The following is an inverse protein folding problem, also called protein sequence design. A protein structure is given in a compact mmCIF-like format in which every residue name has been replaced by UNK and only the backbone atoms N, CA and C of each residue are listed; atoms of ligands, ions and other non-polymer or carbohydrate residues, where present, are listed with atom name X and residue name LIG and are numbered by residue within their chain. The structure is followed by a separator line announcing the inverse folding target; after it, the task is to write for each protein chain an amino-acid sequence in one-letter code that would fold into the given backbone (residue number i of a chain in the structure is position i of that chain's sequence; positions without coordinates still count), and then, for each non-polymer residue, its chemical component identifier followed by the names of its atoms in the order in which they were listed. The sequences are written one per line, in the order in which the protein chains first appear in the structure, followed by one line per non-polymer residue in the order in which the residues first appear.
data_IF_154924718210
#
_entry.id   IF_154924718210
#
_cell.length_a   1.000
_cell.length_b   1.000
_cell.length_c   1.000
_cell.angle_alpha   90.00
_cell.angle_beta   90.00
_cell.angle_gamma   90.00
#
_symmetry.space_group_name_H-M   'P 1'
#
loop_
_entity.id
_entity.type
_entity.pdbx_description
1 polymer ?
#
# COMPACT_ATOMS: atom_id res chain seq x y z
N UNK A 1 0.29 6.39 17.18
CA UNK A 1 -0.16 5.34 16.69
C UNK A 1 -0.07 6.06 15.40
N UNK A 2 0.50 4.84 14.53
CA UNK A 2 0.69 5.23 12.94
C UNK A 2 -0.88 4.48 12.46
N UNK A 3 -1.35 5.36 11.10
CA UNK A 3 -2.26 5.48 10.32
C UNK A 3 -1.96 4.62 8.69
N UNK A 4 -2.21 3.52 8.49
CA UNK A 4 -2.18 2.75 7.09
C UNK A 4 -3.07 2.55 6.39
N UNK A 5 -3.37 3.03 4.88
CA UNK A 5 -3.86 2.85 4.03
C UNK A 5 -4.21 1.94 3.31
N UNK A 6 -4.71 0.60 4.00
CA UNK A 6 -4.30 -1.50 3.46
C UNK A 6 -5.46 -1.30 1.99
N UNK A 7 -5.00 -1.03 0.86
CA UNK A 7 -6.01 -1.06 -0.56
C UNK A 7 -5.81 -2.74 -1.33
N UNK A 8 -6.96 -3.27 -1.23
CA UNK A 8 -7.03 -4.58 -1.93
C UNK A 8 -8.75 -5.19 -2.51
N UNK A 9 -8.81 -4.94 -3.52
CA UNK A 9 -10.19 -5.16 -3.92
C UNK A 9 -10.49 -6.99 -3.65
N UNK A 10 -9.36 -7.82 -3.16
CA UNK A 10 -10.26 -8.99 -2.77
C UNK A 10 -10.81 -8.71 -1.01
N UNK A 11 -11.43 -9.03 -0.54
CA UNK A 11 -12.38 -9.04 0.49
C UNK A 11 -11.52 -9.43 1.41
N UNK A 12 -11.06 -11.11 1.02
CA UNK A 12 -10.63 -11.89 2.09
C UNK A 12 -8.93 -11.73 2.22
N UNK A 13 -8.44 -11.10 1.46
CA UNK A 13 -6.56 -10.36 1.38
C UNK A 13 -6.90 -9.26 2.21
N UNK A 14 -7.51 -8.12 2.08
CA UNK A 14 -7.81 -6.99 2.65
C UNK A 14 -8.03 -7.34 4.07
N UNK A 15 -8.69 -8.30 4.65
CA UNK A 15 -9.34 -9.03 5.78
C UNK A 15 -7.46 -9.51 6.32
N UNK A 16 -7.38 -9.95 5.71
CA UNK A 16 -5.70 -10.65 6.27
C UNK A 16 -4.74 -9.76 6.89
N UNK A 17 -4.88 -8.54 5.38
CA UNK A 17 -3.59 -7.76 5.65
C UNK A 17 -4.39 -6.85 7.07
N UNK A 18 -5.17 -6.26 7.24
CA UNK A 18 -5.92 -5.32 7.84
C UNK A 18 -5.48 -6.01 9.81
N UNK A 19 -6.10 -7.02 10.12
CA UNK A 19 -5.88 -8.32 10.93
C UNK A 19 -4.82 -8.23 11.17
N UNK A 20 -3.29 -8.47 10.23
CA UNK A 20 -2.16 -8.43 10.53
C UNK A 20 -1.71 -7.45 11.17
N UNK A 21 -1.89 -5.95 10.72
CA UNK A 21 -1.57 -4.73 10.93
C UNK A 21 -2.25 -4.14 12.67
N UNK A 22 -3.28 -4.60 12.48
CA UNK A 22 -4.16 -4.19 13.63
C UNK A 22 -3.31 -4.91 14.83
N UNK A 23 -3.16 -6.28 14.44
CA UNK A 23 -2.63 -6.73 15.65
C UNK A 23 -0.91 -5.96 16.07
N UNK A 24 0.03 -5.50 14.84
CA UNK A 24 0.95 -5.07 15.10
C UNK A 24 0.75 -3.74 15.95
N UNK A 25 -0.23 -3.10 16.24
CA UNK A 25 -0.29 -2.16 17.01
C UNK A 25 -0.43 -0.51 15.88
N UNK A 26 -0.79 -1.11 14.64
CA UNK A 26 -1.66 0.32 13.52
C UNK A 26 -2.59 0.36 13.62
N UNK A 27 -2.81 1.69 13.27
CA UNK A 27 -4.57 1.98 13.06
C UNK A 27 -4.82 1.93 10.99
N UNK A 28 -5.89 1.09 10.77
CA UNK A 28 -5.81 0.65 9.72
C UNK A 28 -6.72 1.03 9.27
N UNK A 29 -7.53 2.45 7.90
CA UNK A 29 -8.33 2.11 6.86
C UNK A 29 -8.31 0.99 5.47
N UNK A 30 -9.70 0.76 5.23
CA UNK A 30 -9.12 -0.15 4.13
C UNK A 30 -10.29 0.66 2.87
N UNK A 31 -9.38 0.44 2.14
CA UNK A 31 -9.98 0.54 1.01
C UNK A 31 -10.27 -0.69 -0.84
N UNK A 32 -11.34 -0.28 -1.27
CA UNK A 32 -11.72 -1.72 -2.48
C UNK A 32 -10.82 -1.74 -3.32
N UNK A 33 -10.25 -0.29 -3.91
CA UNK A 33 -9.53 -0.48 -5.09
C UNK A 33 -9.07 1.20 -5.23
N UNK A 34 -8.36 1.54 -6.17
CA UNK A 34 -7.17 2.59 -6.35
C UNK A 34 -7.75 3.94 -6.24
N UNK A 35 -9.46 3.70 -6.97
CA UNK A 35 -9.90 5.63 -6.62
C UNK A 35 -10.41 5.62 -5.39
N UNK A 36 -10.86 4.61 -4.75
CA UNK A 36 -11.33 4.58 -3.46
C UNK A 36 -10.65 5.15 -2.32
N UNK A 37 -9.34 4.31 -2.50
CA UNK A 37 -7.74 4.53 -1.66
C UNK A 37 -7.54 6.12 -1.93
N UNK A 38 -7.71 6.64 -3.39
CA UNK A 38 -7.28 7.76 -3.82
C UNK A 38 -8.10 9.26 -2.78
N UNK A 39 -9.83 8.93 -2.71
CA UNK A 39 -10.57 9.53 -1.77
C UNK A 39 -10.64 9.70 -0.84
N UNK A 40 -10.15 8.61 -0.20
CA UNK A 40 -9.70 8.34 0.99
C UNK A 40 -8.68 9.28 1.56
N UNK A 41 -7.39 8.77 0.84
CA UNK A 41 -5.89 9.67 0.72
C UNK A 41 -5.93 11.42 1.08
N UNK A 42 -7.15 11.65 -0.06
CA UNK A 42 -7.15 13.33 -0.39
C UNK A 42 -7.54 13.90 1.30
N UNK A 43 -8.76 13.01 2.25
CA UNK A 43 -9.10 13.83 3.15
C UNK A 43 -8.83 13.27 4.63
N UNK A 44 -7.62 12.33 4.89
CA UNK A 44 -7.48 12.14 6.31
C UNK A 44 -5.52 11.55 5.55
N UNK A 45 -4.93 11.95 6.38
CA UNK A 45 -3.32 11.66 6.07
C UNK A 45 -3.16 10.25 6.76
N UNK A 46 -2.12 9.85 6.61
CA UNK A 46 -1.70 8.53 6.59
C UNK A 46 -0.08 8.42 6.69
N UNK A 47 0.67 7.31 7.20
CA UNK A 47 1.85 7.19 7.32
C UNK A 47 2.63 6.21 6.54
N UNK A 48 1.86 5.57 5.97
CA UNK A 48 1.73 4.19 5.13
C UNK A 48 0.62 4.04 4.61
N UNK A 49 1.21 3.82 2.82
CA UNK A 49 -0.12 3.11 2.19
C UNK A 49 0.66 2.02 1.71
N UNK A 50 -0.18 1.28 1.64
CA UNK A 50 0.28 -0.64 1.28
C UNK A 50 -1.10 -0.73 0.19
N UNK A 51 -0.71 -1.27 -1.40
CA UNK A 51 -1.72 -1.29 -2.05
C UNK A 51 -1.26 -2.23 -2.85
N UNK A 52 -2.48 -3.28 -3.01
CA UNK A 52 -2.38 -4.79 -4.13
C UNK A 52 -2.10 -4.25 -5.51
N UNK A 53 -1.45 -4.58 -6.47
CA UNK A 53 -0.81 -4.14 -7.52
C UNK A 53 -2.79 -4.57 -8.86
N UNK A 54 -3.00 -5.37 -8.73
CA UNK A 54 -3.54 -5.96 -9.71
C UNK A 54 -5.32 -5.33 -9.19
N UNK A 55 -5.76 -4.05 -9.72
CA UNK A 55 -7.24 -3.65 -9.20
C UNK A 55 -7.87 -3.47 -9.97
N UNK A 56 -9.26 -2.97 -10.40
CA UNK A 56 -10.19 -2.41 -11.13
C UNK A 56 -9.72 -1.15 -11.05
N UNK A 57 -10.39 -0.66 -12.31
CA UNK A 57 -10.74 0.90 -12.04
C UNK A 57 -8.95 1.66 -11.89
N UNK A 58 -8.33 2.16 -11.07
CA UNK A 58 -6.78 2.25 -10.96
C UNK A 58 -6.04 1.15 -9.82
N UNK A 59 -5.54 0.47 -10.84
CA UNK A 59 -3.77 -0.29 -10.08
C UNK A 59 -3.24 0.64 -9.17
N UNK A 60 -2.62 -0.49 -8.31
CA UNK A 60 -1.15 -0.06 -7.26
C UNK A 60 -0.35 0.98 -8.24
N UNK A 61 0.07 0.10 -9.46
CA UNK A 61 0.88 1.95 -10.20
C UNK A 61 0.37 2.85 -10.05
N UNK A 62 -0.51 2.86 -10.68
CA UNK A 62 -1.49 4.23 -10.92
C UNK A 62 -1.59 4.55 -9.70
N UNK A 63 -2.50 3.92 -8.94
CA UNK A 63 -2.40 4.77 -7.50
C UNK A 63 -1.26 5.99 -6.76
N UNK A 64 -0.11 5.00 -6.98
CA UNK A 64 1.01 5.61 -6.50
C UNK A 64 1.73 6.76 -7.41
N UNK A 65 1.55 7.10 -8.92
CA UNK A 65 1.34 8.02 -9.56
C UNK A 65 0.59 9.21 -8.97
N UNK A 66 -0.45 8.66 -8.41
CA UNK A 66 -1.83 9.79 -8.70
C UNK A 66 -1.61 10.43 -6.94
N UNK A 67 -0.87 9.80 -6.25
CA UNK A 67 0.02 9.69 -4.77
C UNK A 67 0.73 10.39 -4.63
N UNK A 68 1.96 10.38 -5.27
CA UNK A 68 3.24 11.37 -5.55
C UNK A 68 3.06 12.96 -6.15
N UNK A 69 1.87 12.82 -7.27
CA UNK A 69 1.18 14.19 -7.60
C UNK A 69 0.74 15.21 -7.04
N UNK A 70 0.23 14.45 -5.45
CA UNK A 70 -0.11 15.04 -4.71
C UNK A 70 0.87 15.31 -3.71
N UNK A 71 0.98 17.29 -3.61
CA UNK A 71 2.36 17.62 -2.41
C UNK A 71 1.64 16.73 -0.75
N UNK A 72 1.11 16.54 -0.30
CA UNK A 72 0.50 15.62 1.16
C UNK A 72 1.81 14.10 1.25
N UNK A 73 1.75 13.80 0.04
CA UNK A 73 2.47 12.28 -0.42
C UNK A 73 3.62 12.12 -1.06
N UNK A 74 4.08 12.94 -0.77
CA UNK A 74 5.55 12.97 -1.46
C UNK A 74 6.73 12.26 -0.74
N UNK A 75 6.39 12.82 0.78
CA UNK A 75 7.74 11.61 1.47
C UNK A 75 6.56 10.22 2.07
N UNK A 76 5.45 10.46 2.15
CA UNK A 76 4.23 9.10 2.78
C UNK A 76 4.96 7.57 2.10
N UNK A 77 5.40 6.72 2.85
CA UNK A 77 5.92 5.59 2.46
C UNK A 77 4.57 4.89 1.51
N UNK A 78 5.12 4.22 0.07
CA UNK A 78 4.25 3.22 -0.57
C UNK A 78 4.67 1.80 -0.53
N UNK A 79 3.75 0.78 -0.15
CA UNK A 79 4.29 -0.57 -0.90
C UNK A 79 3.42 -0.86 -1.84
N UNK A 80 3.96 -1.72 -2.25
CA UNK A 80 2.96 -2.45 -3.30
C UNK A 80 3.03 -3.76 -3.15
N UNK A 81 1.63 -4.38 -2.86
CA UNK A 81 2.10 -6.00 -2.33
C UNK A 81 1.50 -6.56 -3.47
N UNK A 82 1.81 -7.63 -4.39
CA UNK A 82 2.04 -7.90 -5.67
C UNK A 82 2.23 -9.70 -5.83
N UNK A 83 1.71 -10.65 -6.88
CA UNK A 83 2.23 -11.70 -6.96
C UNK A 83 2.94 -11.73 -7.95
N UNK A 84 3.82 -10.96 -8.36
CA UNK A 84 4.62 -10.50 -9.94
C UNK A 84 5.88 -9.88 -9.25
N UNK A 85 6.59 -10.57 -9.06
CA UNK A 85 8.00 -10.42 -9.27
C UNK A 85 8.88 -9.85 -9.97
N UNK A 86 9.08 -9.84 -11.09
CA UNK A 86 9.71 -9.56 -12.41
C UNK A 86 10.58 -8.27 -12.46
N UNK A 87 11.72 -7.93 -13.05
CA UNK A 87 12.61 -6.90 -12.67
C UNK A 87 12.01 -5.56 -13.59
N UNK A 88 11.02 -5.95 -14.17
CA UNK A 88 10.13 -5.14 -14.97
C UNK A 88 8.92 -4.20 -14.56
N UNK A 89 8.51 -5.42 -13.27
CA UNK A 89 8.03 -4.81 -12.45
C UNK A 89 8.10 -4.00 -11.25
N UNK A 90 9.38 -4.62 -11.09
CA UNK A 90 10.22 -3.61 -9.87
C UNK A 90 10.42 -2.52 -10.59
N UNK A 91 10.98 -2.39 -11.56
CA UNK A 91 11.27 -0.84 -12.06
C UNK A 91 10.32 -0.49 -12.37
N UNK A 92 9.08 -0.81 -12.93
CA UNK A 92 7.66 0.19 -12.95
C UNK A 92 7.25 1.16 -11.56
N UNK A 93 7.30 -0.11 -10.65
CA UNK A 93 7.27 0.56 -9.11
C UNK A 93 7.91 1.92 -8.79
N UNK A 94 9.31 1.25 -8.96
CA UNK A 94 10.53 2.32 -8.77
C UNK A 94 10.11 4.11 -9.33
N UNK A 95 10.19 3.78 -10.54
CA UNK A 95 9.45 4.54 -11.42
C UNK A 95 8.00 5.64 -11.73
N UNK A 96 7.16 4.83 -10.72
CA UNK A 96 5.67 5.48 -10.35
C UNK A 96 6.27 5.73 -9.00
N UNK A 97 7.38 5.56 -8.24
CA UNK A 97 7.43 6.41 -6.61
C UNK A 97 7.00 5.23 -5.59
N UNK A 98 6.94 4.35 -6.06
CA UNK A 98 6.74 3.13 -4.79
C UNK A 98 8.05 3.61 -4.08
N UNK A 99 7.86 2.83 -2.30
CA UNK A 99 9.16 3.45 -1.76
C UNK A 99 9.40 1.48 -1.44
N UNK A 100 8.96 0.41 -1.49
CA UNK A 100 8.82 -1.06 -1.73
C UNK A 100 8.06 -1.54 -2.09
N UNK A 101 8.29 -2.74 -2.64
CA UNK A 101 7.72 -4.03 -2.84
C UNK A 101 8.10 -5.46 -2.56
N UNK A 102 6.53 -5.87 -1.91
CA UNK A 102 6.64 -7.27 -1.71
C UNK A 102 6.02 -7.90 -2.31
N UNK A 103 5.99 -9.55 -2.18
CA UNK A 103 5.53 -10.59 -3.22
C UNK A 103 4.34 -11.28 -1.98
N UNK A 104 3.53 -11.45 -2.97
CA UNK A 104 2.31 -12.45 -2.29
C UNK A 104 2.79 -14.16 -2.73
N UNK A 105 2.13 -14.68 -1.79
CA UNK A 105 1.76 -14.60 -0.38
C UNK A 105 2.56 -14.14 0.84
N UNK A 106 2.28 -13.26 1.50
CA UNK A 106 3.41 -12.13 2.47
C UNK A 106 3.08 -13.32 3.41
N UNK A 107 4.60 -13.22 3.92
CA UNK A 107 4.68 -13.44 5.93
C UNK A 107 4.48 -12.28 6.86
N UNK A 108 3.56 -12.80 7.56
CA UNK A 108 3.34 -11.50 8.62
C UNK A 108 4.29 -10.74 9.01
N UNK A 109 4.68 -11.52 9.99
CA UNK A 109 6.07 -11.34 10.42
C UNK A 109 7.22 -10.02 9.38
N UNK A 110 7.28 -10.57 8.36
CA UNK A 110 8.33 -9.80 7.68
C UNK A 110 7.45 -8.51 7.13
N UNK A 111 6.33 -9.11 6.60
CA UNK A 111 5.49 -7.48 6.36
C UNK A 111 5.54 -6.53 7.15
N UNK A 112 5.53 -6.37 8.69
CA UNK A 112 5.75 -5.87 9.92
C UNK A 112 6.78 -5.56 9.78
N UNK A 113 8.29 -6.21 9.80
CA UNK A 113 9.25 -5.90 9.84
C UNK A 113 9.98 -4.39 8.55
N UNK A 114 9.58 -5.21 7.43
CA UNK A 114 9.16 -4.12 6.23
C UNK A 114 8.55 -2.58 6.50
N UNK A 115 7.33 -2.96 7.37
CA UNK A 115 6.41 -1.14 7.72
C UNK A 115 7.23 -0.87 9.19
N UNK A 116 8.29 -1.04 9.67
CA UNK A 116 8.72 -0.68 10.37
C UNK A 116 9.98 0.46 10.27
N UNK A 117 10.73 -0.54 8.81
CA UNK A 117 11.71 0.17 8.56
C UNK A 117 11.75 1.56 7.60
N UNK A 118 10.57 1.21 7.19
CA UNK A 118 10.12 2.69 6.11
C UNK A 118 9.38 3.55 7.00
N UNK A 119 8.03 3.31 8.26
CA UNK A 119 7.44 4.53 9.13
C UNK A 119 8.20 4.30 10.24
N UNK A 120 8.35 6.28 10.41
CA UNK A 120 9.22 6.63 11.70
C UNK A 120 8.57 7.52 12.04
#
# INVERSE_FOLDING_TARGET
MHSILAVDDSASMRQMVSFTLKNAGYDVVEAVDGEDAFDKARVRDFDLVLTDQNMPRLDGLGLTRRLREHPKFRATPILILTTESSDEMKQAGRAAGATGWLVKPFDPAKLIEVIQKVVR
#
